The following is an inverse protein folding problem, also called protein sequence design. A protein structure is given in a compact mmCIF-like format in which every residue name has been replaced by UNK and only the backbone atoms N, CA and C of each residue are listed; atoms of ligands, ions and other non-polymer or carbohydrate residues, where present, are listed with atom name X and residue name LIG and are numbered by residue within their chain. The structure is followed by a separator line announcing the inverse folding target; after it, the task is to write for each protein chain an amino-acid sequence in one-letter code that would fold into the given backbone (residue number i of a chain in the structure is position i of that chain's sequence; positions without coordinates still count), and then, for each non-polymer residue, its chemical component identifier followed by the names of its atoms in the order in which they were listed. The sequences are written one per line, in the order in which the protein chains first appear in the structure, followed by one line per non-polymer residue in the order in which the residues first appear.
data_IF_259527965739
#
_entry.id   IF_259527965739
#
_cell.length_a   1.000
_cell.length_b   1.000
_cell.length_c   1.000
_cell.angle_alpha   90.00
_cell.angle_beta   90.00
_cell.angle_gamma   90.00
#
_symmetry.space_group_name_H-M   'P 1'
#
loop_
_entity.id
_entity.type
_entity.pdbx_description
1 polymer ?
#
# COMPACT_ATOMS: atom_id res chain seq x y z
N UNK A 1 2.50 14.62 8.04
CA UNK A 1 3.83 15.28 8.57
C UNK A 1 4.83 14.01 7.88
N UNK A 2 6.21 14.88 7.98
CA UNK A 2 7.78 14.10 7.39
C UNK A 2 8.77 14.44 8.59
N UNK A 3 8.85 13.31 9.34
CA UNK A 3 9.93 13.19 10.37
C UNK A 3 11.52 13.04 9.52
N UNK A 4 11.99 13.62 10.20
CA UNK A 4 13.66 13.49 9.21
C UNK A 4 14.68 13.90 10.68
N UNK A 5 15.37 12.86 11.02
CA UNK A 5 16.60 13.04 12.30
C UNK A 5 17.85 13.99 11.26
N UNK A 6 17.71 15.21 12.36
CA UNK A 6 18.77 16.08 12.11
C UNK A 6 20.13 16.13 11.80
N UNK A 7 20.66 14.71 12.63
CA UNK A 7 21.92 14.30 12.17
C UNK A 7 22.48 13.92 10.31
N UNK A 8 21.43 13.45 9.94
CA UNK A 8 20.94 13.31 8.71
C UNK A 8 20.88 14.68 7.78
N UNK A 9 20.22 15.16 7.97
CA UNK A 9 20.23 16.39 7.62
C UNK A 9 21.33 17.36 7.24
N UNK A 10 22.58 17.33 8.25
CA UNK A 10 23.47 18.31 8.27
C UNK A 10 24.75 17.58 7.59
N UNK A 11 24.58 16.60 6.68
CA UNK A 11 25.55 16.28 6.03
C UNK A 11 25.46 16.96 4.84
N UNK A 12 26.63 17.70 4.05
CA UNK A 12 26.79 18.16 3.05
C UNK A 12 27.25 17.29 2.07
N UNK A 13 27.94 16.29 2.32
CA UNK A 13 28.44 15.39 1.13
C UNK A 13 27.46 15.04 0.22
N UNK A 14 28.06 13.82 -0.57
CA UNK A 14 26.96 13.17 -1.89
C UNK A 14 26.02 12.10 -1.29
N UNK A 15 26.26 11.72 -0.11
CA UNK A 15 25.33 11.03 0.64
C UNK A 15 24.46 11.96 1.39
N UNK A 16 24.27 12.90 2.23
CA UNK A 16 23.78 14.11 1.55
C UNK A 16 22.73 14.39 1.09
N UNK A 17 23.28 14.58 -0.13
CA UNK A 17 21.95 14.98 -1.75
C UNK A 17 21.00 13.63 -1.66
N UNK A 18 21.41 12.12 -1.87
CA UNK A 18 20.98 11.13 -1.69
C UNK A 18 19.86 11.05 -1.05
N UNK A 19 20.49 11.03 0.44
CA UNK A 19 19.12 11.25 1.47
C UNK A 19 18.32 12.13 0.99
N UNK A 20 18.55 13.60 0.87
CA UNK A 20 17.39 14.19 0.53
C UNK A 20 16.50 14.27 -0.53
N UNK A 21 16.92 13.60 -1.88
CA UNK A 21 16.36 12.69 -2.80
C UNK A 21 15.89 11.93 -2.11
N UNK A 22 16.01 11.00 -1.63
CA UNK A 22 14.71 10.04 -1.19
C UNK A 22 14.00 10.46 -0.19
N UNK A 23 14.14 11.95 0.86
CA UNK A 23 13.14 12.16 1.43
C UNK A 23 12.22 12.64 0.58
N UNK A 24 12.35 13.20 -0.70
CA UNK A 24 11.56 14.24 -1.67
C UNK A 24 10.46 13.74 -2.24
N UNK A 25 11.25 12.13 -2.48
CA UNK A 25 10.54 11.12 -3.00
C UNK A 25 8.98 10.63 -2.03
N UNK A 26 9.26 10.71 -0.89
CA UNK A 26 8.19 10.34 0.05
C UNK A 26 7.36 11.64 0.72
N UNK A 27 7.80 12.85 -0.03
CA UNK A 27 7.28 13.98 0.57
C UNK A 27 6.57 14.39 -1.05
N UNK A 28 6.65 14.10 -1.98
CA UNK A 28 6.24 13.96 -3.33
C UNK A 28 4.40 13.07 -3.02
N UNK A 29 4.94 11.99 -2.86
CA UNK A 29 3.86 10.92 -2.51
C UNK A 29 2.87 11.53 -1.50
N UNK A 30 3.16 11.56 -0.56
CA UNK A 30 2.65 12.34 0.87
C UNK A 30 1.54 13.33 0.23
N UNK A 31 2.21 14.22 -0.83
CA UNK A 31 1.24 15.20 -1.28
C UNK A 31 0.24 15.39 -2.45
N UNK A 32 0.08 13.66 -2.71
CA UNK A 32 -0.62 13.10 -3.72
C UNK A 32 0.43 13.56 -5.23
N UNK A 33 1.47 14.11 -5.31
CA UNK A 33 2.43 13.67 -6.87
C UNK A 33 3.20 12.15 -6.68
N UNK A 34 3.18 11.84 -8.08
CA UNK A 34 4.28 10.73 -8.65
C UNK A 34 5.24 10.76 -8.70
N UNK A 35 6.21 9.73 -9.02
CA UNK A 35 7.35 9.60 -8.60
C UNK A 35 8.29 9.68 -10.48
N UNK A 36 7.47 8.41 -10.52
CA UNK A 36 7.60 7.61 -11.87
C UNK A 36 6.39 7.19 -12.23
N UNK A 37 6.33 6.65 -13.54
CA UNK A 37 5.24 6.13 -14.26
C UNK A 37 6.18 5.02 -15.14
N UNK A 38 5.32 3.62 -15.10
CA UNK A 38 5.78 2.54 -15.56
C UNK A 38 5.86 2.80 -17.58
N UNK A 39 6.95 1.94 -17.62
CA UNK A 39 6.41 2.17 -19.34
C UNK A 39 5.07 1.71 -19.57
N UNK A 40 4.54 2.06 -20.75
CA UNK A 40 3.18 1.71 -21.53
C UNK A 40 3.15 0.12 -21.43
N UNK A 41 4.24 -0.63 -21.66
CA UNK A 41 4.42 -2.48 -21.44
C UNK A 41 4.26 -2.76 -19.89
N UNK A 42 4.77 -1.81 -18.97
CA UNK A 42 4.50 -2.42 -17.68
C UNK A 42 3.27 -2.66 -16.75
N UNK A 43 2.51 -1.33 -17.41
CA UNK A 43 1.31 -1.15 -16.98
C UNK A 43 0.13 -1.57 -17.83
N UNK A 44 0.57 -2.48 -18.94
CA UNK A 44 -0.94 -2.86 -20.11
C UNK A 44 -1.89 -3.30 -19.40
N UNK A 45 -2.06 -3.92 -18.40
CA UNK A 45 -3.13 -4.56 -17.43
C UNK A 45 -4.23 -3.58 -17.29
N UNK A 46 -3.31 -2.68 -16.26
CA UNK A 46 -3.85 -1.68 -15.94
C UNK A 46 -4.48 -0.48 -16.96
N UNK A 47 -4.24 -0.47 -17.82
CA UNK A 47 -4.07 0.58 -19.06
C UNK A 47 -5.28 -0.06 -20.03
N UNK A 48 -5.79 -1.21 -20.43
CA UNK A 48 -6.65 -1.84 -20.85
C UNK A 48 -7.49 -1.77 -20.58
N UNK A 49 -8.01 -2.20 -19.40
CA UNK A 49 -9.62 -2.35 -18.70
C UNK A 49 -9.19 -1.42 -16.74
N UNK A 50 -10.40 -0.58 -16.31
CA UNK A 50 -9.92 -0.63 -14.76
C UNK A 50 -9.77 -1.84 -14.39
N UNK A 51 -8.78 -1.67 -13.30
CA UNK A 51 -7.95 -2.79 -13.12
C UNK A 51 -7.55 -2.05 -11.69
N UNK A 52 -7.93 -2.45 -10.41
CA UNK A 52 -7.72 -2.28 -9.33
C UNK A 52 -6.15 -3.54 -8.92
N UNK A 53 -5.13 -3.10 -8.34
CA UNK A 53 -4.23 -4.22 -7.74
C UNK A 53 -4.04 -3.94 -6.02
N UNK A 54 -4.20 -5.16 -5.66
CA UNK A 54 -4.38 -4.97 -4.43
C UNK A 54 -3.63 -5.54 -3.14
N UNK A 55 -2.87 -4.97 -2.28
CA UNK A 55 -2.02 -5.52 -1.70
C UNK A 55 -2.31 -5.94 0.01
N UNK A 56 -2.23 -6.98 0.48
CA UNK A 56 -2.79 -7.32 1.58
C UNK A 56 -2.24 -7.70 2.92
N UNK A 57 -1.46 -7.89 3.98
CA UNK A 57 -0.58 -8.21 5.36
C UNK A 57 -1.23 -7.99 6.16
N UNK A 58 -1.13 -8.92 7.29
CA UNK A 58 -1.73 -9.00 8.90
C UNK A 58 -0.28 -8.90 9.59
N UNK A 59 -0.38 -7.68 10.45
CA UNK A 59 0.81 -7.39 11.19
C UNK A 59 0.92 -8.27 12.34
N UNK A 60 1.52 -8.91 13.13
CA UNK A 60 1.51 -9.42 14.62
C UNK A 60 2.23 -8.97 15.50
N UNK A 61 1.74 -8.77 17.25
CA UNK A 61 2.83 -8.47 17.99
C UNK A 61 3.65 -9.08 18.43
N UNK A 62 4.93 -9.01 19.17
CA UNK A 62 5.86 -10.01 19.65
C UNK A 62 5.34 -11.09 20.58
N UNK A 63 6.21 -12.37 20.15
CA UNK A 63 5.44 -13.81 20.41
C UNK A 63 4.49 -13.84 21.61
N UNK A 64 5.47 -13.01 22.74
CA UNK A 64 5.09 -12.90 24.50
C UNK A 64 3.86 -11.75 24.38
N UNK A 65 3.26 -11.30 23.49
CA UNK A 65 2.39 -10.72 23.37
C UNK A 65 0.77 -10.48 23.13
N UNK A 66 0.09 -10.90 24.05
CA UNK A 66 -1.21 -10.86 23.18
C UNK A 66 -2.16 -9.44 22.85
N UNK A 67 -1.37 -8.86 22.40
CA UNK A 67 -1.81 -7.77 21.76
C UNK A 67 -2.66 -8.14 20.30
N UNK A 68 -3.28 -7.22 19.85
CA UNK A 68 -4.47 -7.27 18.50
C UNK A 68 -2.86 -7.25 17.54
N UNK A 69 -3.46 -8.23 16.32
CA UNK A 69 -3.01 -7.98 15.37
C UNK A 69 -3.62 -7.07 14.14
N UNK A 70 -3.37 -6.71 13.57
CA UNK A 70 -3.66 -5.38 12.19
C UNK A 70 -3.69 -5.79 11.32
N UNK A 71 -4.76 -6.38 10.47
CA UNK A 71 -4.79 -6.40 9.13
C UNK A 71 -4.48 -4.62 7.93
N UNK A 72 -4.33 -5.38 7.39
CA UNK A 72 -4.07 -3.81 5.97
C UNK A 72 -4.43 -4.42 4.68
N UNK A 73 -4.86 -3.29 4.12
CA UNK A 73 -5.43 -3.62 2.55
C UNK A 73 -5.37 -2.76 2.18
N UNK A 74 -4.35 -2.32 0.77
CA UNK A 74 -3.55 -1.35 0.00
C UNK A 74 -4.44 -1.45 -1.41
N UNK A 75 -4.71 -0.41 -2.20
CA UNK A 75 -5.40 -0.31 -3.39
C UNK A 75 -4.58 0.64 -4.45
N UNK A 76 -4.40 0.39 -5.52
CA UNK A 76 -4.21 1.33 -6.32
C UNK A 76 -5.23 1.97 -6.92
N UNK A 77 -4.64 3.32 -7.00
CA UNK A 77 -6.50 4.76 -7.05
C UNK A 77 -6.39 5.39 -8.68
N UNK A 78 -4.71 4.92 -9.63
CA UNK A 78 -4.94 4.93 -10.68
C UNK A 78 -4.42 3.87 -11.77
N UNK A 79 -4.31 4.34 -12.52
CA UNK A 79 -4.13 3.02 -14.11
C UNK A 79 -2.34 3.27 -14.36
N UNK A 80 -1.51 3.59 -13.47
CA UNK A 80 0.59 4.10 -13.36
C UNK A 80 0.33 3.63 -12.37
N UNK A 81 -0.53 2.65 -11.18
CA UNK A 81 -0.25 1.84 -10.51
C UNK A 81 0.75 2.90 -9.06
N UNK A 82 0.65 4.30 -9.29
CA UNK A 82 1.29 5.07 -8.71
C UNK A 82 0.82 6.06 -7.31
N UNK A 83 -0.57 5.69 -7.59
CA UNK A 83 -1.14 6.37 -5.90
C UNK A 83 -1.77 5.07 -5.17
N UNK A 84 -2.02 4.91 -3.94
CA UNK A 84 -2.53 3.67 -3.14
C UNK A 84 -3.40 4.37 -2.36
N UNK A 85 -4.62 3.55 -1.87
CA UNK A 85 -5.20 3.96 -1.11
C UNK A 85 -5.25 3.04 0.15
N UNK A 86 -5.11 2.92 1.26
CA UNK A 86 -5.17 2.37 2.57
C UNK A 86 -5.80 2.45 3.63
N UNK A 87 -6.39 1.09 3.78
CA UNK A 87 -7.51 0.92 4.93
C UNK A 87 -6.15 -0.37 6.01
N UNK A 88 -7.21 -0.52 7.60
CA UNK A 88 -6.34 -1.15 8.05
C UNK A 88 -7.68 -1.12 9.37
N UNK A 89 -7.60 -2.74 9.67
CA UNK A 89 -8.22 -3.00 10.75
C UNK A 89 -7.43 -3.90 11.98
N UNK A 90 -7.93 -3.88 13.09
CA UNK A 90 -7.23 -4.66 14.58
C UNK A 90 -8.51 -5.91 14.44
N UNK A 91 -7.62 -6.93 14.69
CA UNK A 91 -8.06 -8.22 14.97
C UNK A 91 -7.98 -8.92 15.98
N UNK A 92 -8.21 -10.08 16.62
CA UNK A 92 -7.59 -10.80 17.53
C UNK A 92 -6.04 -10.94 16.90
N UNK A 93 -5.51 -11.08 18.49
CA UNK A 93 -3.87 -11.60 18.87
C UNK A 93 -3.95 -13.16 17.52
N UNK A 94 -2.54 -13.12 16.94
CA UNK A 94 -2.28 -14.59 15.89
C UNK A 94 -3.24 -14.67 15.15
N UNK A 95 -3.88 -14.07 14.49
CA UNK A 95 -4.76 -14.53 13.47
C UNK A 95 -4.62 -14.26 12.27
N UNK A 96 -4.23 -14.65 11.40
CA UNK A 96 -4.01 -14.69 9.93
C UNK A 96 -4.97 -14.54 8.99
N UNK A 97 -5.97 -15.08 9.13
CA UNK A 97 -7.06 -14.68 8.67
C UNK A 97 -7.31 -13.24 8.73
N UNK A 98 -7.67 -12.42 7.67
CA UNK A 98 -8.17 -11.04 7.55
C UNK A 98 -9.61 -10.88 8.19
N UNK A 99 -9.81 -10.49 9.35
CA UNK A 99 -11.27 -10.66 9.46
C UNK A 99 -12.70 -10.24 9.09
N UNK A 100 -12.36 -8.80 8.81
CA UNK A 100 -12.89 -7.58 8.50
C UNK A 100 -12.86 -7.41 7.06
N UNK A 101 -12.73 -8.68 6.00
CA UNK A 101 -11.88 -8.11 4.13
C UNK A 101 -13.04 -7.92 3.42
N UNK A 102 -14.03 -8.15 4.01
CA UNK A 102 -15.30 -7.36 3.56
C UNK A 102 -15.42 -6.02 3.19
N UNK A 103 -15.38 -5.45 4.49
CA UNK A 103 -15.14 -4.09 4.92
C UNK A 103 -14.36 -3.56 4.34
N UNK A 104 -12.95 -4.04 4.04
CA UNK A 104 -11.63 -3.37 3.87
C UNK A 104 -11.96 -3.52 2.34
N UNK A 105 -12.60 -4.58 1.41
CA UNK A 105 -12.89 -4.30 0.36
C UNK A 105 -13.65 -3.34 -0.18
N UNK A 106 -14.75 -3.27 0.43
CA UNK A 106 -15.67 -2.09 0.04
C UNK A 106 -15.40 -1.02 0.03
N UNK A 107 -14.39 -0.33 1.41
CA UNK A 107 -14.08 0.80 1.39
C UNK A 107 -12.61 0.83 0.35
N UNK A 108 -12.13 -0.22 -0.50
CA UNK A 108 -11.09 0.33 -1.56
C UNK A 108 -12.29 0.04 -2.83
N UNK A 109 -12.88 -0.29 -2.99
CA UNK A 109 -13.78 -0.20 -4.60
C UNK A 109 -14.91 0.76 -4.24
N UNK A 110 -14.92 1.59 -3.52
CA UNK A 110 -15.81 2.34 -2.95
C UNK A 110 -14.72 4.11 -3.63
N UNK A 111 -13.47 3.85 -3.06
CA UNK A 111 -12.62 4.69 -3.33
C UNK A 111 -12.07 4.58 -4.48
N UNK A 112 -11.91 3.33 -5.35
CA UNK A 112 -11.94 3.65 -6.76
C UNK A 112 -12.52 4.10 -7.62
N UNK A 113 -13.84 4.08 -7.43
CA UNK A 113 -15.66 4.09 -7.99
C UNK A 113 -15.33 5.99 -7.95
N UNK A 114 -15.14 6.37 -6.89
CA UNK A 114 -15.01 7.86 -6.63
C UNK A 114 -14.34 8.30 -7.54
N UNK A 115 -13.03 8.34 -7.31
CA UNK A 115 -11.38 8.59 -8.44
C UNK A 115 -12.12 8.61 -9.77
N UNK A 116 -12.35 7.08 -10.25
CA UNK A 116 -12.49 6.96 -11.61
C UNK A 116 -13.58 6.83 -12.18
N UNK A 117 -14.82 7.23 -11.67
CA UNK A 117 -16.05 6.78 -12.38
C UNK A 117 -16.21 5.77 -13.09
N UNK A 118 -15.45 4.64 -12.68
CA UNK A 118 -15.63 3.52 -13.07
C UNK A 118 -15.78 2.17 -12.00
N UNK A 119 -16.54 1.19 -11.90
CA UNK A 119 -15.84 -0.02 -11.56
C UNK A 119 -15.07 -0.89 -11.99
N UNK A 120 -13.74 -1.06 -10.69
CA UNK A 120 -12.49 -2.37 -11.55
C UNK A 120 -13.37 -3.85 -11.72
N UNK A 121 -12.88 -3.36 -13.24
CA UNK A 121 -13.12 -4.68 -14.15
C UNK A 121 -12.03 -5.94 -13.84
N UNK A 122 -11.58 -6.01 -13.14
CA UNK A 122 -10.08 -6.91 -12.71
C UNK A 122 -9.99 -6.02 -11.53
N UNK A 123 -9.80 -7.46 -10.62
CA UNK A 123 -9.17 -7.66 -9.40
C UNK A 123 -7.63 -8.13 -9.37
N UNK A 124 -6.70 -7.79 -9.37
CA UNK A 124 -5.31 -8.47 -8.94
C UNK A 124 -5.12 -8.41 -7.18
N UNK A 125 -4.50 -9.52 -6.70
CA UNK A 125 -4.36 -9.03 -5.05
C UNK A 125 -3.12 -10.19 -4.95
N UNK A 126 -2.53 -9.49 -4.33
CA UNK A 126 -1.28 -9.86 -3.55
C UNK A 126 -1.47 -9.72 -1.93
N UNK A 127 -1.44 -11.34 -1.37
CA UNK A 127 -1.42 -11.63 0.14
C UNK A 127 0.27 -12.04 0.42
N UNK A 128 0.56 -11.15 1.54
CA UNK A 128 1.94 -11.53 1.81
C UNK A 128 1.85 -12.24 3.24
N UNK A 129 2.83 -12.69 3.51
CA UNK A 129 2.63 -13.71 5.27
C UNK A 129 1.98 -14.84 5.35
N UNK A 130 1.21 -15.47 4.40
CA UNK A 130 0.65 -16.82 4.35
C UNK A 130 1.36 -17.61 3.92
N UNK A 131 1.59 -18.72 4.47
CA UNK A 131 2.59 -20.05 4.59
C UNK A 131 1.36 -20.68 3.92
N UNK A 132 2.42 -22.07 3.16
CA UNK A 132 1.97 -22.89 2.41
C UNK A 132 1.08 -23.74 3.23
N UNK A 133 0.42 -24.10 4.66
CA UNK A 133 -0.55 -25.03 5.14
C UNK A 133 -1.83 -24.07 5.79
N UNK A 134 -1.58 -22.32 5.08
CA UNK A 134 -2.69 -21.61 5.47
C UNK A 134 -3.58 -21.41 4.07
N UNK A 135 -3.08 -21.94 2.63
CA UNK A 135 -4.23 -22.06 1.49
C UNK A 135 -5.33 -22.40 1.55
N UNK A 136 -5.48 -23.21 2.48
CA UNK A 136 -7.03 -23.59 2.29
C UNK A 136 -8.02 -23.17 3.58
#
# INVERSE_FOLDING_TARGET
SQCVQAQKLLKRDQYGVQYLSNLLLKINIKLGGHNHYPSSSGCKLSMEKPTIVLGADVYHAPPDSDRASFAAVVGSMDRWLGAYYSTVAAQQARKEVIVDMENLMIMQLRRFYELNNVAPQRIIFYRDGVGNAQFE
#
